data_IF_981877980839
#
_entry.id   IF_981877980839
#
_cell.length_a   1.000
_cell.length_b   1.000
_cell.length_c   1.000
_cell.angle_alpha   90.00
_cell.angle_beta   90.00
_cell.angle_gamma   90.00
#
_symmetry.space_group_name_H-M   'P 1'
#
loop_
_entity.id
_entity.type
_entity.pdbx_description
1 polymer ?
#
# COMPACT_ATOMS: atom_id res chain seq x y z
N UNK A 1 6.92 -20.45 12.32
CA UNK A 1 5.50 -20.38 13.23
C UNK A 1 5.06 -19.22 14.41
N UNK A 2 6.31 -18.01 15.25
CA UNK A 2 6.22 -16.64 15.62
C UNK A 2 5.58 -15.82 14.95
N UNK A 3 6.57 -15.55 13.60
CA UNK A 3 6.55 -14.49 12.51
C UNK A 3 5.08 -14.20 12.44
N UNK A 4 4.75 -15.09 11.47
CA UNK A 4 3.43 -14.92 11.04
C UNK A 4 1.95 -14.26 11.88
N UNK A 5 2.31 -15.29 12.92
CA UNK A 5 1.87 -14.90 14.21
C UNK A 5 1.01 -13.35 14.56
N UNK A 6 3.00 -12.96 15.10
CA UNK A 6 2.98 -12.21 15.07
C UNK A 6 2.25 -10.84 14.07
N UNK A 7 2.47 -11.10 12.99
CA UNK A 7 2.33 -9.95 11.81
C UNK A 7 0.42 -10.07 11.87
N UNK A 8 -0.21 -11.21 11.98
CA UNK A 8 -1.72 -10.76 11.66
C UNK A 8 -1.64 -10.72 13.37
N UNK A 9 -1.69 -10.76 14.25
CA UNK A 9 -2.07 -9.74 15.53
C UNK A 9 -1.98 -8.19 15.21
N UNK A 10 -0.71 -7.94 14.44
CA UNK A 10 -0.42 -5.99 14.75
C UNK A 10 -1.37 -5.94 13.38
N UNK A 11 -1.85 -6.91 12.03
CA UNK A 11 -3.06 -6.33 11.00
C UNK A 11 -4.29 -6.33 11.77
N UNK A 12 -4.44 -6.69 13.00
CA UNK A 12 -5.94 -6.86 13.62
C UNK A 12 -5.74 -5.76 14.27
N UNK A 13 -4.90 -5.59 15.40
CA UNK A 13 -5.01 -4.79 16.27
C UNK A 13 -4.83 -3.35 15.97
N UNK A 14 -3.69 -3.29 15.32
CA UNK A 14 -3.43 -2.08 14.53
C UNK A 14 -3.04 -1.55 13.12
N UNK A 15 -4.22 -1.84 12.33
CA UNK A 15 -4.31 -1.69 10.87
C UNK A 15 -3.29 -0.91 10.35
N UNK A 16 -4.00 0.70 11.28
CA UNK A 16 -3.79 1.44 9.80
C UNK A 16 -1.93 1.69 10.01
N UNK A 17 -1.20 1.13 11.24
CA UNK A 17 0.49 1.16 11.09
C UNK A 17 0.31 0.16 10.72
N UNK A 18 0.47 -1.24 10.70
CA UNK A 18 0.93 -1.96 9.92
C UNK A 18 0.65 -1.92 8.82
N UNK A 19 -0.30 -1.87 7.87
CA UNK A 19 -0.63 -1.09 6.56
C UNK A 19 0.61 -0.06 6.13
N UNK A 20 0.30 1.24 6.82
CA UNK A 20 1.34 2.15 6.72
C UNK A 20 2.56 2.33 6.63
N UNK A 21 3.21 1.09 7.25
CA UNK A 21 4.60 0.20 6.96
C UNK A 21 4.27 -0.27 5.81
N UNK A 22 3.36 -0.31 5.39
CA UNK A 22 3.79 -1.74 4.22
C UNK A 22 3.56 -0.32 3.36
N UNK A 23 2.82 0.62 3.11
CA UNK A 23 2.47 1.57 2.10
C UNK A 23 4.03 2.81 2.36
N UNK A 24 4.35 2.56 2.62
CA UNK A 24 5.71 3.42 3.00
C UNK A 24 6.89 2.60 2.20
N UNK A 25 7.14 1.47 1.72
CA UNK A 25 8.03 0.52 1.37
C UNK A 25 7.81 1.33 -0.06
N UNK A 26 6.76 1.85 -0.81
CA UNK A 26 6.33 2.13 -2.86
C UNK A 26 6.27 3.86 -2.32
N UNK A 27 7.33 4.13 -3.63
CA UNK A 27 6.94 5.71 -4.07
C UNK A 27 5.87 6.35 -4.19
N UNK A 28 5.59 6.69 -3.96
CA UNK A 28 4.59 8.25 -3.70
C UNK A 28 4.88 9.65 -4.41
N UNK A 29 3.91 9.80 -5.43
CA UNK A 29 4.30 11.30 -5.79
C UNK A 29 3.74 12.15 -4.79
N UNK A 30 2.39 12.02 -4.67
CA UNK A 30 1.90 12.96 -3.17
C UNK A 30 1.24 11.87 -2.44
N UNK A 31 1.42 11.83 -1.16
CA UNK A 31 1.42 11.21 -0.03
C UNK A 31 -0.04 11.19 0.33
N UNK A 32 -0.83 10.50 0.88
CA UNK A 32 -1.56 10.17 1.18
C UNK A 32 -2.55 11.40 2.33
N UNK A 33 -3.77 11.81 2.35
CA UNK A 33 -3.75 12.64 3.36
C UNK A 33 -5.25 12.19 4.62
N UNK A 34 -5.53 10.65 4.22
CA UNK A 34 -6.12 9.75 5.01
C UNK A 34 -5.89 8.55 4.55
N UNK A 35 -5.86 7.66 5.66
CA UNK A 35 -5.47 6.10 5.13
C UNK A 35 -6.47 5.33 5.07
N UNK A 36 -7.81 5.25 5.31
CA UNK A 36 -8.79 4.75 5.39
C UNK A 36 -10.31 5.37 5.68
N UNK A 37 -11.24 4.88 4.87
CA UNK A 37 -12.41 5.67 5.12
C UNK A 37 -13.28 4.66 4.30
N UNK A 38 -14.45 4.03 5.48
CA UNK A 38 -15.42 3.43 4.16
C UNK A 38 -17.03 3.34 4.68
N UNK A 39 -17.98 3.58 4.24
CA UNK A 39 -19.39 2.95 4.64
C UNK A 39 -20.16 1.90 3.77
N UNK A 40 -20.42 1.18 5.03
CA UNK A 40 -21.08 -0.28 5.18
C UNK A 40 -22.68 0.05 4.92
N UNK A 41 -22.90 0.90 5.95
CA UNK A 41 -24.63 1.43 6.40
C UNK A 41 -25.08 1.84 5.32
N UNK A 42 -25.96 1.32 4.40
CA UNK A 42 -26.63 1.67 3.55
C UNK A 42 -27.69 3.10 3.62
N UNK A 43 -28.24 3.11 5.38
CA UNK A 43 -28.93 3.89 5.80
C UNK A 43 -28.06 5.60 5.95
N UNK A 44 -26.70 5.28 6.32
CA UNK A 44 -26.14 6.30 6.35
C UNK A 44 -25.76 7.01 5.09
N UNK A 45 -25.41 6.58 3.72
CA UNK A 45 -25.32 7.19 2.81
C UNK A 45 -24.71 6.04 1.81
N UNK A 46 -24.11 6.49 0.44
CA UNK A 46 -23.77 5.56 -0.48
C UNK A 46 -23.08 4.80 0.34
N UNK A 47 -22.46 3.38 -0.39
CA UNK A 47 -21.53 1.92 0.46
C UNK A 47 -20.30 3.10 -0.56
N UNK A 48 -19.17 3.03 0.49
CA UNK A 48 -17.79 3.20 0.03
C UNK A 48 -16.66 2.59 0.46
N UNK A 49 -15.77 2.39 -0.18
CA UNK A 49 -14.04 2.42 0.61
C UNK A 49 -13.31 2.45 0.03
N UNK A 50 -12.62 3.54 0.49
CA UNK A 50 -11.43 4.50 0.17
C UNK A 50 -10.44 3.95 0.60
N UNK A 51 -8.81 3.92 0.26
CA UNK A 51 -7.67 3.50 0.99
C UNK A 51 -7.02 4.69 -0.11
N UNK A 52 -6.13 5.07 0.72
CA UNK A 52 -4.85 6.14 1.00
C UNK A 52 -5.17 7.33 -0.05
N UNK A 53 -6.65 8.23 0.61
CA UNK A 53 -7.14 9.43 -0.14
C UNK A 53 -6.50 9.94 -0.61
N UNK A 54 -6.79 10.74 -1.88
CA UNK A 54 -5.88 11.98 -2.28
C UNK A 54 -4.02 11.55 -2.08
N UNK A 55 -3.46 10.61 -2.39
CA UNK A 55 -2.42 10.06 -2.80
C UNK A 55 -2.23 9.49 -4.42
N UNK A 56 -1.21 10.14 -5.04
CA UNK A 56 -0.99 9.86 -6.34
C UNK A 56 0.56 9.27 -6.18
N UNK A 57 0.01 8.01 -7.15
CA UNK A 57 1.69 6.93 -7.58
C UNK A 57 1.38 6.47 -8.83
N UNK A 58 2.25 5.88 -9.71
CA UNK A 58 2.57 5.54 -10.81
C UNK A 58 2.80 4.04 -10.33
N UNK A 59 1.90 2.83 -11.05
CA UNK A 59 2.40 1.25 -10.40
C UNK A 59 3.99 1.09 -11.53
N UNK A 60 3.78 1.79 -12.75
CA UNK A 60 5.04 1.15 -13.39
C UNK A 60 6.14 1.94 -13.02
N UNK A 61 6.05 3.16 -12.02
CA UNK A 61 7.66 3.31 -11.55
C UNK A 61 7.66 2.59 -10.87
N UNK A 62 6.81 2.50 -9.67
CA UNK A 62 7.21 1.61 -8.52
C UNK A 62 7.62 -0.08 -8.89
N UNK A 63 7.25 -0.32 -10.37
CA UNK A 63 7.58 -1.82 -10.53
C UNK A 63 8.76 -1.71 -11.64
N UNK A 64 9.42 -0.78 -11.93
CA UNK A 64 10.19 -0.81 -13.11
C UNK A 64 11.22 0.34 -12.91
N UNK A 65 10.61 1.58 -13.50
CA UNK A 65 11.58 2.56 -13.09
C UNK A 65 12.36 2.76 -11.83
N UNK A 66 11.31 2.63 -10.72
CA UNK A 66 12.41 2.79 -9.39
C UNK A 66 13.39 1.52 -8.81
N UNK A 67 13.41 0.09 -10.19
CA UNK A 67 14.40 -0.47 -9.40
C UNK A 67 15.76 -0.14 -10.49
N UNK A 68 15.33 0.23 -11.46
CA UNK A 68 16.14 1.04 -12.64
C UNK A 68 17.23 2.22 -11.46
N UNK A 69 16.58 3.01 -11.45
CA UNK A 69 17.13 3.73 -10.69
C UNK A 69 18.40 3.31 -9.58
N UNK A 70 17.82 2.59 -9.06
CA UNK A 70 18.28 1.80 -7.80
C UNK A 70 19.51 0.93 -8.35
N UNK A 71 19.94 0.98 -9.47
CA UNK A 71 21.09 -0.01 -9.54
C UNK A 71 20.83 -1.11 -10.58
N UNK A 72 19.54 -1.74 -10.35
CA UNK A 72 18.75 -3.18 -10.96
C UNK A 72 18.49 -3.27 -12.47
N UNK A 73 18.96 -2.24 -12.49
CA UNK A 73 18.68 -2.08 -14.50
C UNK A 73 18.95 -3.66 -15.02
N UNK A 74 20.03 -4.06 -14.82
CA UNK A 74 20.99 -5.30 -15.73
C UNK A 74 20.30 -6.77 -15.40
N UNK A 75 19.20 -6.27 -14.06
CA UNK A 75 18.86 -7.65 -13.85
C UNK A 75 17.63 -8.12 -14.60
N UNK A 76 17.41 -9.13 -14.92
CA UNK A 76 16.27 -9.57 -15.88
C UNK A 76 15.15 -9.95 -14.96
N UNK A 77 14.09 -9.06 -15.12
CA UNK A 77 13.06 -8.63 -14.72
C UNK A 77 11.90 -10.29 -14.95
N UNK A 78 12.00 -11.00 -16.07
CA UNK A 78 11.11 -11.40 -16.55
C UNK A 78 11.83 -12.75 -17.23
N UNK A 79 11.56 -13.76 -17.22
CA UNK A 79 12.04 -15.24 -18.67
C UNK A 79 10.65 -15.62 -19.07
N UNK A 80 11.07 -15.51 -20.49
CA UNK A 80 9.59 -15.79 -21.23
C UNK A 80 10.03 -17.78 -21.38
#
# INVERSE_FOLDING_TARGET
MGLYRSMYTKSLEQPEKFWGEIVSQFHWETPYTKFFSFNFNIKEGPIYIKWLENATTNICYNLLDRNVKLGHGDKIAFYW
#
